data_IF_463368622414
#
_entry.id   IF_463368622414
#
_cell.length_a   1.000
_cell.length_b   1.000
_cell.length_c   1.000
_cell.angle_alpha   90.00
_cell.angle_beta   90.00
_cell.angle_gamma   90.00
#
_symmetry.space_group_name_H-M   'P 1'
#
loop_
_entity.id
_entity.type
_entity.pdbx_description
1 polymer ?
#
# COMPACT_ATOMS: atom_id res chain seq x y z
N UNK A 1 18.94 6.11 -12.54
CA UNK A 1 18.12 6.41 -11.16
C UNK A 1 17.61 5.40 -11.17
N UNK A 2 17.63 3.98 -9.98
CA UNK A 2 16.82 2.68 -10.38
C UNK A 2 15.40 2.96 -9.99
N UNK A 3 14.62 2.54 -10.83
CA UNK A 3 12.84 2.38 -9.77
C UNK A 3 12.94 1.63 -8.78
N UNK A 4 12.39 1.71 -8.00
CA UNK A 4 12.09 1.07 -6.82
C UNK A 4 11.27 0.34 -6.95
N UNK A 5 10.85 -0.64 -7.29
CA UNK A 5 9.94 -1.52 -7.46
C UNK A 5 9.62 -2.49 -6.04
N UNK A 6 8.44 -2.35 -5.14
CA UNK A 6 7.74 -2.29 -3.93
C UNK A 6 7.20 -4.00 -4.02
N UNK A 7 7.41 -4.89 -3.78
CA UNK A 7 6.83 -6.80 -3.77
C UNK A 7 5.81 -6.41 -2.62
N UNK A 8 4.47 -7.72 -2.87
CA UNK A 8 3.73 -7.36 -1.94
C UNK A 8 4.05 -8.02 -0.66
N UNK A 9 4.78 -8.58 -0.56
CA UNK A 9 5.49 -9.01 0.74
C UNK A 9 5.73 -7.34 1.88
N UNK A 10 6.56 -6.64 0.94
CA UNK A 10 7.45 -5.23 1.77
C UNK A 10 6.35 -4.58 1.91
N UNK A 11 5.13 -4.69 1.17
CA UNK A 11 4.06 -3.46 1.44
C UNK A 11 3.16 -3.95 2.53
N UNK A 12 3.29 -5.34 2.67
CA UNK A 12 2.34 -5.85 3.79
C UNK A 12 2.73 -5.62 5.22
N UNK A 13 4.35 -5.90 5.01
CA UNK A 13 5.24 -5.51 6.38
C UNK A 13 4.81 -3.96 6.58
N UNK A 14 5.32 -2.91 5.51
CA UNK A 14 4.61 -1.79 5.59
C UNK A 14 3.61 -1.35 6.73
N UNK A 15 2.52 -1.75 5.44
CA UNK A 15 0.89 -1.68 6.27
C UNK A 15 1.00 -2.00 7.64
N UNK A 16 1.48 -3.13 8.06
CA UNK A 16 1.29 -3.49 9.25
C UNK A 16 2.71 -2.86 10.22
N UNK A 17 3.53 -2.23 9.98
CA UNK A 17 4.03 -1.04 11.18
C UNK A 17 3.54 0.12 10.85
N UNK A 18 2.39 0.40 10.32
CA UNK A 18 1.30 1.43 10.33
C UNK A 18 0.02 1.03 10.86
N UNK A 19 -0.31 -0.27 11.38
CA UNK A 19 -1.39 -1.23 12.25
C UNK A 19 -2.13 -1.25 11.30
N UNK A 20 -2.11 -1.78 10.39
CA UNK A 20 -3.25 -2.47 9.53
C UNK A 20 -2.98 -3.65 9.66
N UNK A 21 -4.48 -4.63 9.75
CA UNK A 21 -4.34 -5.87 9.75
C UNK A 21 -5.22 -6.30 8.33
N UNK A 22 -4.86 -7.54 8.09
CA UNK A 22 -5.77 -8.26 7.11
C UNK A 22 -6.92 -8.71 7.44
N UNK A 23 -8.03 -8.23 6.68
CA UNK A 23 -9.22 -9.08 6.89
C UNK A 23 -9.32 -10.42 5.99
N UNK A 24 -9.95 -11.21 6.30
CA UNK A 24 -10.62 -12.57 5.21
C UNK A 24 -11.50 -12.03 4.61
N UNK A 25 -11.24 -12.45 2.94
CA UNK A 25 -12.62 -12.54 2.17
C UNK A 25 -13.22 -13.47 1.51
N UNK A 26 -14.03 -13.71 0.66
CA UNK A 26 -14.64 -14.61 0.08
C UNK A 26 -14.43 -14.50 -1.50
N UNK A 27 -13.56 -14.19 -1.52
CA UNK A 27 -12.42 -13.64 -2.73
C UNK A 27 -11.19 -13.97 -2.78
N UNK A 28 -10.57 -13.55 -4.19
CA UNK A 28 -8.86 -14.00 -3.82
C UNK A 28 -7.83 -12.17 -3.93
N UNK A 29 -9.24 -11.21 -3.70
CA UNK A 29 -8.58 -10.13 -2.98
C UNK A 29 -8.00 -9.94 -1.53
N UNK A 30 -7.22 -9.35 -1.21
CA UNK A 30 -6.43 -8.58 -0.41
C UNK A 30 -6.96 -8.12 0.36
N UNK A 31 -7.11 -7.49 1.53
CA UNK A 31 -7.87 -6.58 1.82
C UNK A 31 -7.33 -5.99 3.45
N UNK A 32 -6.64 -4.96 3.48
CA UNK A 32 -6.28 -4.17 4.61
C UNK A 32 -7.23 -3.45 5.46
N UNK A 33 -7.49 -3.28 6.81
CA UNK A 33 -7.95 -2.31 7.50
C UNK A 33 -7.17 -1.53 8.85
N UNK A 34 -7.57 -0.39 8.83
CA UNK A 34 -6.61 0.27 10.09
C UNK A 34 -7.75 0.46 10.77
N UNK A 35 -7.93 -0.46 12.10
CA UNK A 35 -9.39 -0.53 13.15
C UNK A 35 -9.22 0.95 13.58
N UNK A 36 -8.24 1.78 13.86
CA UNK A 36 -8.19 3.17 14.75
C UNK A 36 -8.81 4.23 13.88
N UNK A 37 -8.64 4.09 12.70
CA UNK A 37 -9.05 5.01 11.16
C UNK A 37 -10.05 4.79 10.94
N UNK A 38 -10.46 3.50 10.11
CA UNK A 38 -11.26 3.32 9.66
C UNK A 38 -10.72 2.68 8.05
N UNK A 39 -9.45 3.30 7.52
CA UNK A 39 -9.04 2.83 6.54
C UNK A 39 -9.36 1.73 5.75
N UNK A 40 -9.51 1.46 4.64
CA UNK A 40 -9.68 0.04 4.02
C UNK A 40 -8.70 -0.05 2.63
N UNK A 41 -7.43 -0.63 2.44
CA UNK A 41 -7.19 -1.24 1.64
C UNK A 41 -6.98 -2.02 0.44
N UNK A 42 -8.24 -2.29 -0.42
CA UNK A 42 -8.47 -3.54 -1.23
C UNK A 42 -7.30 -3.85 -2.69
N UNK A 43 -6.91 -4.56 -2.44
CA UNK A 43 -5.68 -4.88 -3.39
C UNK A 43 -6.51 -6.36 -4.10
N UNK A 44 -6.31 -6.27 -5.57
CA UNK A 44 -6.52 -7.80 -6.32
C UNK A 44 -5.40 -8.93 -5.90
N UNK A 45 -5.61 -9.89 -5.73
CA UNK A 45 -5.15 -11.19 -5.70
C UNK A 45 -3.26 -10.81 -6.18
N UNK A 46 -2.39 -10.96 -5.19
CA UNK A 46 -0.91 -10.83 -5.28
C UNK A 46 -0.51 -11.94 -4.45
N UNK A 47 0.98 -12.56 -5.19
CA UNK A 47 1.88 -13.26 -4.96
C UNK A 47 2.78 -12.31 -4.24
N UNK A 48 3.36 -13.04 -3.04
CA UNK A 48 4.11 -12.81 -1.87
C UNK A 48 5.66 -11.28 -2.33
N UNK A 49 5.80 -12.29 -3.76
CA UNK A 49 7.11 -12.21 -4.17
C UNK A 49 6.49 -11.30 -5.98
N UNK A 50 5.70 -10.88 -6.29
CA UNK A 50 4.70 -10.01 -6.92
C UNK A 50 4.90 -8.36 -6.90
N UNK A 51 5.63 -8.08 -7.92
CA UNK A 51 5.78 -6.27 -7.59
C UNK A 51 4.15 -5.92 -7.68
N UNK A 52 3.83 -5.09 -6.49
CA UNK A 52 2.90 -4.12 -7.17
C UNK A 52 3.06 -3.06 -8.09
N UNK A 53 1.34 -3.08 -8.53
CA UNK A 53 1.29 -2.30 -9.86
C UNK A 53 1.17 -0.82 -9.80
N UNK A 54 2.04 0.00 -10.03
CA UNK A 54 2.17 1.96 -9.68
C UNK A 54 0.35 2.13 -9.52
N UNK A 55 -0.35 1.80 -10.28
CA UNK A 55 -1.59 2.28 -9.69
C UNK A 55 -2.05 2.00 -8.59
N UNK A 56 -2.15 0.58 -8.03
CA UNK A 56 -2.36 0.31 -6.90
C UNK A 56 -1.15 1.08 -5.63
N UNK A 57 -0.17 1.22 -5.59
CA UNK A 57 0.86 2.00 -4.92
C UNK A 57 0.55 3.73 -5.20
N UNK A 58 -0.61 4.36 -6.09
CA UNK A 58 -1.10 5.38 -5.98
C UNK A 58 -2.34 5.74 -5.11
N UNK A 59 -2.99 4.55 -5.53
CA UNK A 59 -4.29 4.39 -4.68
C UNK A 59 -3.65 4.10 -3.11
N UNK A 60 -3.24 3.48 -2.75
CA UNK A 60 -2.26 3.02 -1.53
C UNK A 60 -1.86 4.46 -0.48
N UNK A 61 -1.10 5.11 -1.57
CA UNK A 61 -0.36 6.21 -1.06
C UNK A 61 -1.65 7.20 -0.96
N UNK A 62 -2.69 7.73 -1.54
CA UNK A 62 -3.96 8.77 -1.44
C UNK A 62 -4.42 8.34 0.20
N UNK A 63 -4.75 7.15 0.26
CA UNK A 63 -5.35 6.54 1.46
C UNK A 63 -4.65 6.97 2.62
N UNK A 64 -3.47 6.40 2.40
CA UNK A 64 -2.52 6.77 3.72
C UNK A 64 -1.96 8.05 4.10
N UNK A 65 -2.67 9.17 3.20
CA UNK A 65 -2.56 10.48 3.26
C UNK A 65 -3.73 11.37 3.84
N UNK A 66 -4.36 10.68 3.56
CA UNK A 66 -6.03 11.01 3.07
C UNK A 66 -6.18 10.70 4.96
N UNK A 67 -5.97 9.43 5.45
CA UNK A 67 -6.30 9.38 6.74
C UNK A 67 -5.14 9.57 8.00
N UNK A 68 -4.14 10.26 7.37
CA UNK A 68 -3.02 10.59 8.22
C UNK A 68 -2.12 9.67 9.29
N UNK A 69 -2.20 8.77 8.23
CA UNK A 69 -1.59 7.28 8.42
C UNK A 69 -0.37 7.42 8.45
N UNK A 70 0.35 8.30 7.19
CA UNK A 70 1.83 8.40 7.11
C UNK A 70 2.36 9.87 6.35
N UNK A 71 3.18 10.39 6.89
CA UNK A 71 3.48 11.16 6.10
C UNK A 71 3.90 11.60 4.30
N UNK A 72 4.04 12.47 3.85
CA UNK A 72 4.45 12.48 2.41
C UNK A 72 5.88 11.74 2.39
N UNK A 73 6.80 12.29 2.70
CA UNK A 73 8.27 11.89 2.80
C UNK A 73 8.36 10.47 3.20
N UNK A 74 7.95 10.20 4.28
CA UNK A 74 7.81 8.66 4.13
C UNK A 74 6.87 7.47 3.14
N UNK A 75 6.14 8.11 2.80
CA UNK A 75 5.14 7.63 1.50
C UNK A 75 6.51 7.32 0.46
N UNK A 76 6.71 9.08 -0.10
CA UNK A 76 7.28 8.78 -0.73
C UNK A 76 8.85 8.26 -1.31
N UNK A 77 9.43 7.63 -0.13
CA UNK A 77 10.58 7.00 0.18
C UNK A 77 10.31 5.69 0.16
N UNK A 78 9.13 5.01 0.48
CA UNK A 78 8.82 4.09 0.20
C UNK A 78 7.65 3.73 -1.14
N UNK A 79 6.96 4.40 -1.84
CA UNK A 79 6.45 3.96 -3.14
C UNK A 79 7.87 4.84 -4.05
N UNK A 80 8.87 5.50 -3.50
CA UNK A 80 9.68 5.48 -5.27
C UNK A 80 9.52 5.39 -6.53
N UNK A 81 8.27 5.53 -7.31
CA UNK A 81 8.92 5.47 -8.80
C UNK A 81 8.35 7.00 -8.65
N UNK A 82 9.16 8.16 -9.12
CA UNK A 82 8.46 9.28 -9.66
C UNK A 82 7.16 9.19 -10.24
N UNK A 83 6.04 9.70 -9.72
CA UNK A 83 4.94 9.84 -9.80
C UNK A 83 5.04 11.25 -10.30
N UNK A 84 5.32 11.08 -12.02
CA UNK A 84 4.96 12.59 -13.22
C UNK A 84 3.84 12.42 -13.23
N UNK A 85 3.10 13.08 -12.32
CA UNK A 85 1.66 13.86 -12.70
C UNK A 85 2.00 14.97 -13.64
N UNK A 86 1.78 14.76 -15.11
CA UNK A 86 2.33 15.62 -16.26
C UNK A 86 0.58 16.28 -16.07
#
# INVERSE_FOLDING_TARGET
MKTKTITFAELKDFLFNFGFETLSTAGSQKVFKHFSSGALIALPYYQESACIRQIHLVAIRRILLEYRLVDEETCDRVFTQKISLS
#
